data_IF_787041587209
#
_entry.id   IF_787041587209
#
_cell.length_a   1.000
_cell.length_b   1.000
_cell.length_c   1.000
_cell.angle_alpha   90.00
_cell.angle_beta   90.00
_cell.angle_gamma   90.00
#
_symmetry.space_group_name_H-M   'P 1'
#
loop_
_entity.id
_entity.type
_entity.pdbx_description
1 polymer ?
#
# COMPACT_ATOMS: atom_id res chain seq x y z
N UNK A 1 19.98 -1.83 48.38
CA UNK A 1 20.22 -1.17 47.31
C UNK A 1 19.32 -1.97 46.05
N UNK A 2 18.53 -1.28 45.27
CA UNK A 2 17.38 -1.96 44.74
C UNK A 2 18.67 -1.68 43.30
N UNK A 3 18.35 -3.55 42.54
CA UNK A 3 18.35 -3.54 41.21
C UNK A 3 17.39 -2.42 40.18
N UNK A 4 17.60 -2.04 39.12
CA UNK A 4 17.13 -1.12 38.37
C UNK A 4 17.80 -1.45 36.93
N UNK A 5 17.59 -2.46 36.22
CA UNK A 5 17.77 -2.72 34.68
C UNK A 5 16.97 -1.89 33.72
N UNK A 6 17.15 -1.03 33.62
CA UNK A 6 16.09 -0.61 32.67
C UNK A 6 15.64 -1.53 31.49
N UNK A 7 14.55 -2.04 31.26
CA UNK A 7 13.86 -2.59 30.15
C UNK A 7 14.33 -1.83 28.93
N UNK A 8 14.22 -2.29 27.84
CA UNK A 8 13.66 -2.45 26.43
C UNK A 8 13.45 -0.49 25.71
N UNK A 9 13.91 -0.99 24.61
CA UNK A 9 13.83 -1.00 23.01
C UNK A 9 14.28 -1.68 22.45
N UNK A 10 13.77 -2.78 21.98
CA UNK A 10 13.63 -3.51 20.74
C UNK A 10 12.89 -2.43 20.17
N UNK A 11 13.79 -2.20 19.39
CA UNK A 11 13.50 -1.50 17.82
C UNK A 11 12.83 -2.02 16.93
N UNK A 12 11.16 -1.70 16.67
CA UNK A 12 10.02 -2.51 16.21
C UNK A 12 10.71 -2.26 14.87
N UNK A 13 10.93 -2.85 14.45
CA UNK A 13 11.64 -3.43 12.76
C UNK A 13 10.02 -2.55 11.88
N UNK A 14 10.32 -1.87 11.87
CA UNK A 14 8.83 -1.00 10.89
C UNK A 14 8.91 -2.13 9.87
N UNK A 15 7.79 -3.05 9.60
CA UNK A 15 7.73 -4.05 8.41
C UNK A 15 8.20 -3.64 7.31
N UNK A 16 9.70 -3.68 6.77
CA UNK A 16 10.03 -3.12 5.57
C UNK A 16 9.14 -3.22 4.64
N UNK A 17 8.49 -1.90 4.08
CA UNK A 17 8.03 -2.34 3.13
C UNK A 17 8.49 -2.89 1.69
N UNK A 18 7.90 -3.88 1.73
CA UNK A 18 7.97 -4.85 0.27
C UNK A 18 8.39 -3.67 -1.02
N UNK A 19 9.33 -3.33 -1.66
CA UNK A 19 9.30 -2.20 -2.20
C UNK A 19 9.21 -3.28 -3.82
N UNK A 20 9.57 -4.16 -3.70
CA UNK A 20 9.17 -4.95 -5.10
C UNK A 20 7.90 -5.34 -5.24
N UNK A 21 6.98 -5.69 -3.88
CA UNK A 21 6.09 -6.25 -4.39
C UNK A 21 5.08 -4.42 -4.40
N UNK A 22 5.57 -3.69 -4.19
CA UNK A 22 4.93 -2.36 -4.21
C UNK A 22 4.88 -1.79 -5.88
N UNK A 23 5.92 -2.35 -6.17
CA UNK A 23 6.22 -1.77 -7.68
C UNK A 23 5.78 -2.70 -8.74
N UNK A 24 5.93 -4.08 -8.45
CA UNK A 24 5.46 -5.27 -9.25
C UNK A 24 3.94 -4.61 -9.22
N UNK A 25 3.28 -4.54 -8.13
CA UNK A 25 1.63 -4.37 -8.00
C UNK A 25 1.11 -3.17 -8.72
N UNK A 26 2.03 -2.16 -8.63
CA UNK A 26 1.80 -0.67 -8.99
C UNK A 26 1.76 -1.25 -10.69
N UNK A 27 3.33 -1.78 -11.23
CA UNK A 27 3.37 -1.96 -12.40
C UNK A 27 1.77 -2.80 -13.59
N UNK A 28 1.12 -3.63 -11.96
CA UNK A 28 -0.21 -4.54 -12.54
C UNK A 28 -0.94 -4.03 -13.06
N UNK A 29 -1.07 -2.68 -11.53
CA UNK A 29 -2.73 -2.25 -12.10
C UNK A 29 -3.17 -1.36 -12.89
N UNK A 30 -1.61 -0.68 -13.83
CA UNK A 30 -1.24 0.23 -15.00
C UNK A 30 -1.77 -0.75 -15.57
N UNK A 31 -0.94 -1.99 -16.06
CA UNK A 31 -1.61 -2.67 -16.94
C UNK A 31 -2.53 -3.44 -17.41
N UNK A 32 -3.69 -3.91 -16.17
CA UNK A 32 -4.40 -4.39 -16.28
C UNK A 32 -5.85 -3.29 -16.11
N UNK A 33 -5.42 -2.06 -15.74
CA UNK A 33 -6.78 -1.52 -15.41
C UNK A 33 -7.51 -0.64 -16.85
N UNK A 34 -6.77 -0.98 -17.87
CA UNK A 34 -7.34 -0.91 -19.18
C UNK A 34 -7.73 -2.42 -19.83
N UNK A 35 -7.95 -3.40 -19.27
CA UNK A 35 -7.48 -4.84 -20.34
C UNK A 35 -8.74 -5.77 -19.14
N UNK A 36 -8.51 -5.60 -18.20
CA UNK A 36 -9.59 -6.82 -17.23
C UNK A 36 -10.82 -6.54 -16.51
N UNK A 37 -10.74 -5.14 -16.91
CA UNK A 37 -12.28 -4.73 -15.75
C UNK A 37 -11.60 -4.40 -14.36
N UNK A 38 -12.25 -2.91 -13.86
CA UNK A 38 -11.55 -2.71 -12.54
C UNK A 38 -12.01 -3.51 -11.37
N UNK A 39 -13.72 -4.07 -11.62
CA UNK A 39 -14.17 -4.70 -10.67
C UNK A 39 -13.25 -6.60 -10.42
N UNK A 40 -12.75 -6.61 -11.39
CA UNK A 40 -12.01 -8.23 -11.44
C UNK A 40 -10.34 -7.94 -10.84
N UNK A 41 -10.09 -6.80 -11.09
CA UNK A 41 -8.52 -6.39 -10.67
C UNK A 41 -8.48 -5.98 -9.17
N UNK A 42 -9.87 -5.36 -8.80
CA UNK A 42 -10.00 -4.94 -7.78
C UNK A 42 -10.19 -6.44 -6.84
N UNK A 43 -10.66 -7.38 -7.30
CA UNK A 43 -11.14 -8.74 -6.35
C UNK A 43 -9.61 -9.35 -6.24
N UNK A 44 -9.07 -9.59 -6.87
CA UNK A 44 -7.44 -9.86 -6.79
C UNK A 44 -6.83 -9.24 -6.32
N UNK A 45 -6.75 -8.27 -6.17
CA UNK A 45 -5.58 -7.28 -5.47
C UNK A 45 -6.48 -7.11 -4.27
N UNK A 46 -7.48 -7.94 -3.66
CA UNK A 46 -8.25 -7.72 -2.30
C UNK A 46 -7.64 -9.20 -1.58
N UNK A 47 -7.74 -10.44 -3.07
CA UNK A 47 -7.32 -11.68 -2.58
C UNK A 47 -5.83 -11.97 -2.01
N UNK A 48 -5.03 -10.97 -3.22
CA UNK A 48 -3.46 -11.45 -2.92
C UNK A 48 -2.61 -10.25 -2.44
N UNK A 49 -3.15 -8.91 -2.57
CA UNK A 49 -2.19 -8.04 -1.80
C UNK A 49 -2.73 -7.59 -0.57
N UNK A 50 -3.79 -8.37 -0.32
CA UNK A 50 -5.22 -7.44 1.00
C UNK A 50 -5.38 -6.01 0.64
N UNK A 51 -5.69 -5.98 -0.85
CA UNK A 51 -6.16 -3.96 -1.08
C UNK A 51 -7.85 -4.30 -0.08
N UNK A 52 -7.84 -3.40 0.43
CA UNK A 52 -9.11 -2.75 1.35
C UNK A 52 -9.22 -1.55 0.66
N UNK A 53 -10.68 -1.40 0.58
CA UNK A 53 -11.29 -0.16 0.15
C UNK A 53 -12.44 0.54 1.39
N UNK A 54 -12.12 1.72 2.00
CA UNK A 54 -12.67 2.73 2.93
C UNK A 54 -13.54 3.69 2.32
N UNK A 55 -14.07 4.53 3.41
CA UNK A 55 -14.37 5.97 3.31
C UNK A 55 -13.69 6.88 4.18
N UNK A 56 -12.99 8.05 3.34
CA UNK A 56 -12.16 9.10 4.90
C UNK A 56 -12.58 10.00 4.12
N UNK A 57 -13.23 10.92 5.25
CA UNK A 57 -13.72 12.30 4.19
C UNK A 57 -14.61 12.63 3.69
N UNK A 58 -15.57 11.39 2.78
CA UNK A 58 -16.16 11.41 1.76
C UNK A 58 -15.27 11.25 0.79
N UNK A 59 -13.88 10.77 0.91
CA UNK A 59 -13.42 10.40 -0.63
C UNK A 59 -13.09 8.35 -0.11
N UNK A 60 -12.99 8.00 -1.05
CA UNK A 60 -12.67 6.71 -1.64
C UNK A 60 -11.15 6.45 -0.98
N UNK A 61 -11.24 5.70 0.38
CA UNK A 61 -9.39 5.41 0.19
C UNK A 61 -8.97 4.04 0.20
N UNK A 62 -7.87 3.90 -0.47
CA UNK A 62 -6.90 2.51 -1.02
C UNK A 62 -6.52 1.94 0.06
N UNK A 63 -5.99 0.82 0.35
CA UNK A 63 -5.23 0.41 1.78
C UNK A 63 -4.65 -0.91 1.18
N UNK A 64 -3.54 -1.71 1.18
CA UNK A 64 -3.13 -2.31 0.10
C UNK A 64 -1.47 -2.18 0.73
N UNK A 65 -0.73 -3.06 1.12
CA UNK A 65 1.02 -3.27 0.87
C UNK A 65 1.35 -1.88 2.40
N UNK A 66 1.07 -1.63 2.98
CA UNK A 66 1.37 -0.54 3.97
C UNK A 66 1.39 0.99 3.74
N UNK A 67 0.83 0.86 2.19
CA UNK A 67 0.97 2.24 1.56
C UNK A 67 -0.98 2.32 1.16
N UNK A 68 -1.24 3.85 1.66
CA UNK A 68 -2.96 4.28 1.65
C UNK A 68 -2.59 5.36 0.59
N UNK A 69 -3.93 5.30 -0.35
CA UNK A 69 -4.34 6.76 -1.06
C UNK A 69 -5.71 6.70 -1.25
N UNK A 70 -5.84 8.03 -1.21
CA UNK A 70 -7.22 8.49 -1.28
C UNK A 70 -7.90 8.73 -2.70
N UNK A 71 -8.98 8.87 -3.28
CA UNK A 71 -9.67 9.30 -4.53
C UNK A 71 -11.15 9.44 -4.37
N UNK A 72 -11.33 10.30 -5.32
CA UNK A 72 -13.08 10.32 -5.74
C UNK A 72 -13.67 9.51 -5.79
N UNK A 73 -13.47 8.17 -6.32
CA UNK A 73 -14.24 7.18 -6.46
C UNK A 73 -12.95 5.97 -6.52
N UNK A 74 -13.25 4.41 -6.30
CA UNK A 74 -12.39 3.39 -6.33
C UNK A 74 -11.67 3.16 -7.11
N UNK A 75 -11.86 3.89 -8.41
CA UNK A 75 -10.47 4.00 -9.99
C UNK A 75 -9.82 4.41 -9.24
N UNK A 76 -10.11 5.86 -9.03
CA UNK A 76 -9.18 6.93 -8.75
C UNK A 76 -8.39 6.61 -7.57
N UNK A 77 -9.04 6.20 -6.44
CA UNK A 77 -8.34 5.75 -5.33
C UNK A 77 -7.23 3.85 -5.72
N UNK A 78 -7.25 3.53 -6.31
CA UNK A 78 -6.63 2.46 -6.78
C UNK A 78 -5.46 3.08 -7.94
N UNK A 79 -6.02 3.94 -9.01
CA UNK A 79 -4.49 4.78 -9.56
C UNK A 79 -3.57 5.63 -8.61
N UNK A 80 -4.66 6.42 -7.32
CA UNK A 80 -3.88 7.11 -6.83
C UNK A 80 -3.04 6.31 -6.02
N UNK A 81 -3.32 5.01 -5.21
CA UNK A 81 -2.34 4.13 -4.97
C UNK A 81 -1.10 3.46 -5.87
N UNK A 82 -1.39 3.30 -6.85
CA UNK A 82 -0.41 2.60 -7.80
C UNK A 82 0.71 3.62 -7.88
N UNK A 83 0.21 4.93 -8.09
CA UNK A 83 1.10 6.15 -8.27
C UNK A 83 2.07 6.47 -6.82
N UNK A 84 1.69 6.10 -5.51
CA UNK A 84 1.74 6.30 -4.23
C UNK A 84 2.86 5.15 -3.94
N UNK A 85 2.40 4.05 -4.10
CA UNK A 85 3.26 2.76 -4.56
C UNK A 85 4.85 2.89 -5.19
N UNK A 86 4.53 3.04 -6.18
CA UNK A 86 5.81 3.97 -7.72
C UNK A 86 6.93 4.47 -6.78
N UNK A 87 6.05 5.40 -6.26
CA UNK A 87 6.68 6.52 -5.43
C UNK A 87 7.39 6.51 -4.04
N UNK A 88 6.77 5.41 -3.21
CA UNK A 88 7.64 4.61 -2.12
C UNK A 88 8.65 3.79 -2.48
N UNK A 89 8.40 2.88 -3.72
CA UNK A 89 9.17 1.71 -4.29
C UNK A 89 10.93 2.60 -4.26
N UNK A 90 10.74 3.53 -4.93
CA UNK A 90 11.35 4.37 -5.72
C UNK A 90 12.50 5.51 -4.92
N UNK A 91 11.65 6.37 -3.58
CA UNK A 91 12.62 6.59 -2.14
C UNK A 91 12.99 5.75 -1.87
N UNK A 92 12.78 4.37 -1.47
CA UNK A 92 13.34 3.33 -0.86
C UNK A 92 14.50 2.58 -1.90
N UNK A 93 14.37 2.94 -2.67
CA UNK A 93 15.73 2.19 -3.85
C UNK A 93 16.73 3.32 -4.20
N UNK A 94 16.91 4.46 -3.86
CA UNK A 94 17.23 5.65 -3.77
C UNK A 94 18.04 5.96 -2.25
N UNK A 95 18.07 5.55 -0.99
CA UNK A 95 18.52 4.96 0.07
C UNK A 95 19.45 4.28 -0.11
#
# INVERSE_FOLDING_TARGET
MAQNTKSKAATAATPALDTSALAETAARIEAQSAQVGLTDLQAQLQNESGLMFGRERGRVKAKMLGVEATGSSKDQALKNWANAARRAALQAGAA
#
